data_IF_572079085921
#
_entry.id   IF_572079085921
#
_cell.length_a   1.000
_cell.length_b   1.000
_cell.length_c   1.000
_cell.angle_alpha   90.00
_cell.angle_beta   90.00
_cell.angle_gamma   90.00
#
_symmetry.space_group_name_H-M   'P 1'
#
loop_
_entity.id
_entity.type
_entity.pdbx_description
1 polymer ?
#
# COMPACT_ATOMS: atom_id res chain seq x y z
N UNK A 1 -42.28 -19.21 -21.24
CA UNK A 1 -41.18 -18.69 -22.25
C UNK A 1 -40.05 -19.21 -22.63
N UNK A 2 -40.11 -20.20 -24.17
CA UNK A 2 -38.36 -21.24 -24.06
C UNK A 2 -37.62 -20.59 -23.90
N UNK A 3 -36.63 -20.61 -23.07
CA UNK A 3 -35.23 -20.01 -22.78
C UNK A 3 -34.53 -20.62 -23.88
N UNK A 4 -34.64 -19.79 -25.29
CA UNK A 4 -33.85 -20.12 -26.46
C UNK A 4 -32.56 -19.05 -26.39
N UNK A 5 -32.03 -19.09 -25.30
CA UNK A 5 -30.78 -18.64 -25.47
C UNK A 5 -30.21 -18.70 -27.11
N UNK A 6 -29.89 -17.11 -27.48
CA UNK A 6 -29.67 -17.02 -28.71
C UNK A 6 -29.93 -17.94 -29.92
N UNK A 7 -30.21 -17.01 -30.82
CA UNK A 7 -31.05 -17.70 -31.89
C UNK A 7 -30.28 -17.15 -32.93
N UNK A 8 -29.43 -17.89 -34.08
CA UNK A 8 -28.58 -17.72 -35.08
C UNK A 8 -29.51 -18.02 -36.10
N UNK A 9 -29.06 -17.33 -37.20
CA UNK A 9 -30.01 -17.59 -38.55
C UNK A 9 -28.42 -17.53 -39.97
N UNK A 10 -28.53 -18.33 -40.71
CA UNK A 10 -27.40 -18.18 -41.86
C UNK A 10 -28.62 -17.59 -42.69
N UNK A 11 -27.64 -16.20 -43.15
CA UNK A 11 -28.21 -15.56 -44.54
C UNK A 11 -26.59 -15.43 -45.58
N UNK A 12 -27.27 -15.04 -46.65
CA UNK A 12 -26.17 -14.68 -47.63
C UNK A 12 -25.32 -13.37 -47.46
N UNK A 13 -23.97 -13.07 -48.02
CA UNK A 13 -23.12 -11.73 -47.99
C UNK A 13 -24.27 -10.51 -47.69
N UNK A 14 -25.31 -10.37 -49.21
CA UNK A 14 -25.63 -9.48 -49.01
C UNK A 14 -27.07 -9.41 -47.92
N UNK A 15 -27.31 -10.20 -46.91
CA UNK A 15 -28.23 -10.15 -46.42
C UNK A 15 -27.97 -9.87 -44.64
N UNK A 16 -27.02 -9.69 -44.89
CA UNK A 16 -26.36 -9.59 -43.51
C UNK A 16 -27.21 -7.85 -42.82
N UNK A 17 -27.73 -7.90 -41.78
CA UNK A 17 -28.83 -7.32 -41.15
C UNK A 17 -29.89 -6.95 -41.47
N UNK A 18 -30.57 -7.92 -42.63
CA UNK A 18 -31.61 -7.66 -43.03
C UNK A 18 -32.28 -9.34 -42.56
N UNK A 19 -33.73 -9.37 -42.66
CA UNK A 19 -34.26 -10.49 -42.56
C UNK A 19 -34.53 -11.05 -40.64
N UNK A 20 -34.94 -10.26 -39.83
CA UNK A 20 -34.90 -9.80 -38.28
C UNK A 20 -33.31 -10.45 -37.59
N UNK A 21 -32.63 -10.57 -38.35
CA UNK A 21 -31.05 -10.03 -38.12
C UNK A 21 -30.87 -9.14 -37.11
N UNK A 22 -30.02 -8.74 -36.47
CA UNK A 22 -29.11 -7.43 -35.75
C UNK A 22 -29.02 -6.59 -37.15
N UNK A 23 -29.72 -5.62 -36.56
CA UNK A 23 -29.78 -4.58 -37.27
C UNK A 23 -28.85 -3.77 -37.74
N UNK A 24 -27.62 -3.64 -36.59
CA UNK A 24 -26.74 -2.86 -36.82
C UNK A 24 -25.02 -4.05 -37.03
N UNK A 25 -25.44 -5.38 -37.32
CA UNK A 25 -24.57 -6.06 -37.75
C UNK A 25 -24.73 -6.40 -39.97
N UNK A 26 -24.36 -5.42 -39.87
CA UNK A 26 -24.37 -5.60 -42.04
C UNK A 26 -23.66 -6.06 -42.32
N UNK A 27 -22.07 -5.87 -41.34
CA UNK A 27 -21.17 -6.45 -42.10
C UNK A 27 -20.30 -7.62 -42.67
N UNK A 28 -20.42 -8.45 -43.74
CA UNK A 28 -20.23 -9.56 -43.74
C UNK A 28 -18.33 -9.95 -43.41
N UNK A 29 -18.35 -11.12 -42.03
CA UNK A 29 -16.47 -11.18 -42.34
C UNK A 29 -16.48 -12.59 -43.09
N UNK A 30 -15.42 -11.86 -44.12
CA UNK A 30 -14.94 -13.55 -44.74
C UNK A 30 -14.02 -14.55 -43.93
N UNK A 31 -13.67 -14.26 -43.37
CA UNK A 31 -12.63 -15.15 -42.63
C UNK A 31 -13.43 -15.73 -41.59
N UNK A 32 -14.51 -15.64 -40.91
CA UNK A 32 -15.06 -15.90 -39.78
C UNK A 32 -16.42 -16.01 -40.07
N UNK A 33 -17.11 -15.72 -41.44
CA UNK A 33 -18.60 -16.54 -41.79
C UNK A 33 -19.33 -15.83 -40.92
N UNK A 34 -19.56 -14.89 -40.62
CA UNK A 34 -20.83 -14.23 -39.73
C UNK A 34 -20.94 -12.53 -40.19
N UNK A 35 -21.79 -11.99 -39.48
CA UNK A 35 -22.44 -10.80 -40.19
C UNK A 35 -21.65 -9.60 -38.45
N UNK A 36 -20.48 -9.06 -38.69
CA UNK A 36 -19.78 -8.41 -37.92
C UNK A 36 -20.72 -7.34 -37.65
N UNK A 37 -20.72 -6.31 -36.55
CA UNK A 37 -20.81 -4.64 -36.53
C UNK A 37 -19.13 -4.42 -37.00
N UNK A 38 -20.04 -2.75 -37.00
CA UNK A 38 -18.85 -1.79 -37.76
C UNK A 38 -18.14 -2.10 -36.13
N UNK A 39 -16.95 -2.36 -36.55
CA UNK A 39 -15.71 -1.94 -35.75
C UNK A 39 -14.56 -1.17 -36.36
N UNK A 40 -14.49 -0.02 -36.02
CA UNK A 40 -13.34 1.34 -36.26
C UNK A 40 -12.91 1.48 -34.64
N UNK A 41 -11.26 1.01 -34.43
CA UNK A 41 -10.70 1.65 -33.43
C UNK A 41 -10.46 3.21 -33.02
N UNK A 42 -11.05 3.45 -31.82
CA UNK A 42 -11.80 4.64 -31.24
C UNK A 42 -12.81 5.29 -31.86
N UNK A 43 -13.44 4.20 -32.38
CA UNK A 43 -15.33 5.02 -32.85
C UNK A 43 -15.85 4.62 -32.20
N UNK A 44 -16.80 5.85 -31.63
CA UNK A 44 -18.09 6.05 -30.43
C UNK A 44 -19.56 5.34 -31.59
N UNK A 45 -19.42 5.95 -32.71
CA UNK A 45 -20.45 5.82 -34.04
C UNK A 45 -20.35 5.21 -34.52
N UNK A 46 -20.59 3.79 -35.09
CA UNK A 46 -19.72 3.04 -36.37
C UNK A 46 -21.23 2.76 -37.40
N UNK A 47 -20.99 3.31 -38.70
CA UNK A 47 -22.09 3.32 -39.49
C UNK A 47 -21.55 2.46 -40.69
N UNK A 48 -22.24 1.22 -40.60
CA UNK A 48 -21.82 0.59 -41.57
C UNK A 48 -22.72 0.94 -43.47
N UNK A 49 -21.30 1.14 -44.01
CA UNK A 49 -21.82 1.13 -45.98
C UNK A 49 -23.14 0.15 -46.10
N UNK A 50 -23.55 0.75 -47.08
CA UNK A 50 -25.07 -0.14 -47.85
C UNK A 50 -24.25 -1.55 -48.61
N UNK A 51 -24.37 -2.53 -48.82
CA UNK A 51 -24.13 -3.64 -49.26
C UNK A 51 -24.05 -3.63 -50.68
N UNK A 52 -22.52 -3.78 -50.99
CA UNK A 52 -21.85 -3.67 -52.09
C UNK A 52 -21.30 -2.33 -52.50
N UNK A 53 -20.73 -1.25 -51.50
CA UNK A 53 -19.37 -0.51 -51.38
C UNK A 53 -17.79 -1.07 -50.71
N UNK A 54 -16.89 -0.82 -51.65
CA UNK A 54 -15.65 -1.03 -51.21
C UNK A 54 -15.28 -0.95 -50.02
N UNK A 55 -15.65 0.54 -49.18
CA UNK A 55 -15.18 1.11 -48.17
C UNK A 55 -16.81 0.24 -47.00
N UNK A 56 -16.52 -0.34 -46.75
CA UNK A 56 -17.50 -1.03 -45.46
C UNK A 56 -17.65 -0.70 -44.26
N UNK A 57 -16.91 0.11 -43.76
CA UNK A 57 -16.61 0.50 -42.57
C UNK A 57 -16.47 2.41 -42.37
N UNK A 58 -17.64 2.79 -41.67
CA UNK A 58 -16.82 4.45 -41.84
C UNK A 58 -17.43 4.97 -40.37
N UNK A 59 -16.34 5.33 -39.57
CA UNK A 59 -16.97 6.07 -38.56
C UNK A 59 -17.66 7.11 -38.61
N UNK A 60 -18.89 7.32 -37.69
CA UNK A 60 -19.68 8.88 -37.85
C UNK A 60 -19.33 9.41 -36.89
N UNK A 61 -18.97 9.19 -35.88
CA UNK A 61 -18.57 9.74 -34.85
C UNK A 61 -17.46 9.48 -33.81
N UNK A 62 -16.10 9.58 -33.41
CA UNK A 62 -15.24 9.10 -32.94
C UNK A 62 -15.13 9.51 -31.32
N UNK A 63 -14.64 8.83 -30.39
CA UNK A 63 -14.70 8.59 -29.00
C UNK A 63 -14.26 10.27 -28.19
N UNK A 64 -14.16 10.42 -27.46
CA UNK A 64 -13.59 11.32 -26.65
C UNK A 64 -12.12 11.63 -26.51
N UNK A 65 -11.68 12.37 -27.51
CA UNK A 65 -9.91 12.07 -27.54
C UNK A 65 -9.26 11.66 -28.92
N UNK A 66 -10.20 11.59 -29.72
CA UNK A 66 -9.91 10.99 -31.12
C UNK A 66 -10.74 12.09 -31.83
N UNK A 67 -9.82 12.60 -33.23
CA UNK A 67 -10.44 13.44 -34.63
C UNK A 67 -10.81 11.99 -35.53
N UNK A 68 -12.27 12.69 -36.56
CA UNK A 68 -12.06 12.05 -37.70
C UNK A 68 -11.55 12.58 -38.95
N UNK A 69 -11.36 11.38 -39.39
CA UNK A 69 -10.17 11.50 -40.35
C UNK A 69 -10.93 11.49 -42.05
N UNK A 70 -10.40 11.90 -43.01
CA UNK A 70 -11.13 12.69 -44.23
C UNK A 70 -11.74 10.66 -44.64
N UNK A 71 -10.98 9.37 -43.97
CA UNK A 71 -11.12 8.29 -44.52
C UNK A 71 -12.45 7.58 -43.80
N UNK A 72 -12.58 8.13 -42.53
CA UNK A 72 -13.68 7.58 -41.94
C UNK A 72 -13.31 6.73 -40.99
N UNK A 73 -11.83 6.95 -40.17
CA UNK A 73 -10.91 6.24 -39.47
C UNK A 73 -10.82 7.43 -38.35
N UNK A 74 -10.54 7.08 -36.86
CA UNK A 74 -10.30 7.73 -35.86
C UNK A 74 -8.81 7.38 -35.48
N UNK A 75 -8.57 9.36 -35.45
CA UNK A 75 -6.99 9.16 -35.03
C UNK A 75 -6.99 9.75 -33.35
N UNK A 76 -5.96 9.23 -32.57
CA UNK A 76 -5.76 10.00 -31.42
C UNK A 76 -4.70 11.20 -31.03
N UNK A 77 -5.97 11.73 -30.69
CA UNK A 77 -4.90 13.19 -30.32
C UNK A 77 -4.05 13.07 -29.55
N UNK A 78 -4.08 12.11 -28.63
CA UNK A 78 -3.56 12.46 -27.37
C UNK A 78 -1.92 11.66 -27.01
N UNK A 79 -1.91 11.14 -28.75
CA UNK A 79 -0.21 10.47 -28.88
C UNK A 79 0.58 11.78 -27.92
N UNK A 80 -0.01 13.11 -28.91
CA UNK A 80 0.99 14.09 -28.71
C UNK A 80 1.20 14.64 -26.59
N UNK A 81 0.38 14.03 -26.30
CA UNK A 81 0.28 13.93 -24.46
C UNK A 81 1.36 12.81 -24.36
N UNK A 82 1.47 12.09 -24.31
CA UNK A 82 2.31 10.96 -23.90
C UNK A 82 3.69 11.11 -24.81
N UNK A 83 3.87 11.84 -25.78
CA UNK A 83 4.69 12.30 -25.93
C UNK A 83 5.59 13.93 -25.29
N UNK A 84 4.75 14.56 -25.30
CA UNK A 84 4.90 15.54 -23.92
C UNK A 84 5.56 15.27 -22.86
N UNK A 85 4.53 14.03 -22.14
CA UNK A 85 4.99 13.45 -20.43
C UNK A 85 6.49 12.58 -21.12
N UNK A 86 6.68 12.37 -21.89
CA UNK A 86 7.96 11.62 -22.15
C UNK A 86 9.38 12.47 -22.47
N UNK A 87 8.97 13.46 -23.01
CA UNK A 87 9.89 14.97 -23.28
C UNK A 87 10.13 15.54 -21.73
N UNK A 88 9.40 15.82 -21.39
CA UNK A 88 9.42 16.40 -20.04
C UNK A 88 10.09 15.25 -18.94
N UNK A 89 9.43 14.12 -18.70
CA UNK A 89 10.52 13.41 -17.84
C UNK A 89 11.94 13.08 -18.51
N UNK A 90 12.41 13.16 -19.74
CA UNK A 90 13.09 13.30 -20.16
C UNK A 90 14.62 14.36 -20.18
N UNK A 91 13.55 15.17 -20.06
CA UNK A 91 14.27 16.92 -19.57
C UNK A 91 14.60 17.01 -18.14
N UNK A 92 13.58 16.81 -17.10
CA UNK A 92 13.74 16.42 -15.84
C UNK A 92 14.95 15.61 -15.68
N UNK A 93 15.44 14.06 -16.35
CA UNK A 93 16.14 13.25 -16.35
C UNK A 93 17.49 14.25 -16.55
N UNK A 94 17.62 14.67 -17.66
CA UNK A 94 18.96 15.50 -18.18
C UNK A 94 19.25 16.47 -17.13
N UNK A 95 18.59 17.13 -16.41
CA UNK A 95 18.73 17.95 -15.63
C UNK A 95 18.68 17.19 -13.81
N UNK A 96 18.50 16.40 -13.53
CA UNK A 96 18.83 15.66 -13.10
C UNK A 96 19.97 15.02 -13.02
N UNK A 97 20.76 14.58 -13.96
CA UNK A 97 22.00 13.77 -14.48
C UNK A 97 22.79 15.15 -14.25
N UNK A 98 22.59 16.18 -14.84
CA UNK A 98 23.72 17.29 -14.89
C UNK A 98 23.83 18.34 -13.20
N UNK A 99 22.59 17.96 -13.11
CA UNK A 99 22.80 18.55 -11.21
C UNK A 99 23.75 17.84 -10.56
N UNK A 100 23.29 16.25 -10.45
CA UNK A 100 24.26 15.52 -10.15
C UNK A 100 26.11 15.67 -10.06
N UNK A 101 26.12 15.82 -11.55
CA UNK A 101 27.36 16.09 -12.34
C UNK A 101 28.04 17.26 -11.53
N UNK A 102 27.18 18.58 -11.63
CA UNK A 102 27.55 19.79 -10.60
C UNK A 102 28.12 19.51 -9.28
N UNK A 103 26.86 18.72 -8.81
CA UNK A 103 27.37 18.77 -7.19
C UNK A 103 28.15 17.71 -7.08
N UNK A 104 28.79 16.40 -7.77
CA UNK A 104 30.07 16.02 -7.89
C UNK A 104 31.40 16.13 -7.98
N UNK A 105 30.42 17.78 -9.24
CA UNK A 105 32.34 18.55 -9.65
C UNK A 105 32.51 19.37 -8.87
N UNK A 106 31.18 19.87 -7.45
CA UNK A 106 31.54 21.14 -6.77
C UNK A 106 33.01 20.44 -6.31
N UNK A 107 34.19 21.32 -5.58
CA UNK A 107 35.19 21.36 -4.81
C UNK A 107 34.64 21.33 -3.35
N UNK A 108 35.02 20.50 -2.28
CA UNK A 108 34.94 20.36 -1.49
C UNK A 108 35.72 22.02 -0.15
N UNK A 109 34.38 22.80 -0.29
CA UNK A 109 35.35 24.01 0.20
C UNK A 109 35.67 24.20 1.97
N UNK A 110 34.23 23.29 2.28
CA UNK A 110 34.45 22.52 3.92
C UNK A 110 34.99 21.82 4.09
N UNK A 111 36.28 21.06 4.15
CA UNK A 111 36.67 19.92 4.26
C UNK A 111 36.37 19.40 5.98
N UNK A 112 36.64 20.35 7.02
CA UNK A 112 36.28 19.72 8.05
C UNK A 112 34.89 19.49 8.41
N UNK A 113 34.08 20.67 7.74
CA UNK A 113 33.04 20.26 7.77
C UNK A 113 31.97 18.61 7.65
N UNK A 114 32.75 18.63 6.67
CA UNK A 114 32.77 17.29 5.43
C UNK A 114 32.63 16.34 6.66
N UNK A 115 33.80 16.20 7.34
CA UNK A 115 34.38 15.31 8.10
C UNK A 115 33.70 14.80 9.01
N UNK A 116 33.02 15.99 10.19
CA UNK A 116 32.88 16.41 11.03
C UNK A 116 31.26 15.81 10.81
N UNK A 117 30.52 15.86 9.57
CA UNK A 117 28.68 15.30 9.29
C UNK A 117 29.08 14.17 9.17
N UNK A 118 30.59 13.23 8.53
CA UNK A 118 30.59 11.44 8.14
C UNK A 118 30.60 10.93 9.45
N UNK A 119 31.49 11.38 10.54
CA UNK A 119 31.64 11.47 12.07
C UNK A 119 30.24 11.28 12.83
N UNK A 120 29.41 12.00 12.12
CA UNK A 120 27.58 12.52 12.92
C UNK A 120 27.15 11.09 12.35
N UNK A 121 27.00 10.69 11.55
CA UNK A 121 26.78 10.20 10.61
C UNK A 121 27.51 8.74 10.80
N UNK A 122 28.44 8.86 11.10
CA UNK A 122 29.09 7.16 11.64
C UNK A 122 28.24 6.97 13.05
N UNK A 123 28.55 7.98 13.88
CA UNK A 123 27.86 8.00 15.20
C UNK A 123 26.33 7.51 15.30
N UNK A 124 25.57 7.88 14.42
CA UNK A 124 23.99 7.57 13.94
C UNK A 124 24.10 6.33 13.75
N UNK A 125 25.29 5.60 12.74
CA UNK A 125 24.78 3.84 12.58
C UNK A 125 24.55 3.24 13.72
N UNK A 126 23.83 2.75 13.35
CA UNK A 126 23.52 1.18 14.32
C UNK A 126 24.55 0.11 14.74
N UNK A 127 25.31 0.47 15.81
CA UNK A 127 26.43 -0.92 15.73
C UNK A 127 25.86 -1.48 16.59
N UNK A 128 26.72 -3.06 16.76
CA UNK A 128 26.45 -4.05 17.53
C UNK A 128 26.63 -3.81 18.91
N UNK A 129 25.24 -4.26 19.99
CA UNK A 129 25.64 -4.18 21.34
C UNK A 129 27.24 -4.08 21.89
N UNK A 130 27.90 -3.47 22.20
CA UNK A 130 29.18 -3.70 23.29
C UNK A 130 30.43 -3.25 22.11
N UNK A 131 30.05 -3.39 20.80
CA UNK A 131 30.96 -2.94 19.54
C UNK A 131 31.11 -1.67 19.05
N UNK A 132 31.78 -1.35 18.21
CA UNK A 132 31.91 -0.49 17.24
C UNK A 132 31.72 -0.61 15.73
N UNK A 133 31.48 -2.02 15.51
CA UNK A 133 31.27 -2.24 14.50
C UNK A 133 29.59 -2.49 13.71
N UNK A 134 29.08 -2.05 12.77
CA UNK A 134 28.18 -2.41 12.21
C UNK A 134 27.22 -3.47 11.79
N UNK A 135 26.17 -4.13 12.05
CA UNK A 135 25.47 -4.94 11.72
C UNK A 135 25.81 -5.63 10.24
N UNK A 136 25.82 -6.60 9.71
CA UNK A 136 26.04 -7.30 8.66
C UNK A 136 24.55 -6.92 7.69
N UNK A 137 24.83 -6.73 6.00
CA UNK A 137 23.51 -6.96 6.01
C UNK A 137 22.71 -8.46 5.73
N UNK A 138 23.30 -8.83 6.12
CA UNK A 138 23.02 -10.48 6.09
C UNK A 138 22.23 -10.57 7.46
N UNK A 139 22.34 -9.90 8.54
CA UNK A 139 21.98 -10.29 9.67
C UNK A 139 20.14 -10.51 9.58
N UNK A 140 19.75 -11.26 10.70
CA UNK A 140 18.21 -11.52 10.52
C UNK A 140 17.79 -10.63 11.68
N UNK A 141 16.94 -9.55 11.12
CA UNK A 141 16.23 -8.64 11.70
C UNK A 141 15.08 -9.62 12.26
N UNK A 142 14.62 -10.39 11.76
CA UNK A 142 13.18 -10.90 12.89
C UNK A 142 14.01 -11.85 13.83
N UNK A 143 14.96 -11.95 14.56
CA UNK A 143 15.71 -12.77 15.47
C UNK A 143 16.76 -12.01 16.42
N UNK A 144 17.21 -10.78 15.67
CA UNK A 144 18.14 -10.20 15.95
C UNK A 144 17.69 -8.85 16.24
N UNK A 145 17.78 -8.11 17.60
CA UNK A 145 17.37 -6.81 17.95
C UNK A 145 18.43 -5.44 17.77
N UNK A 146 18.27 -5.02 16.43
CA UNK A 146 19.01 -4.47 15.72
C UNK A 146 18.71 -3.25 16.21
N UNK A 147 17.22 -2.59 16.15
CA UNK A 147 17.10 -1.39 15.84
C UNK A 147 15.59 -1.07 17.07
N UNK A 148 15.59 -1.68 17.87
CA UNK A 148 14.43 -2.05 19.28
C UNK A 148 13.50 -3.48 18.58
N UNK A 149 12.61 -3.31 19.78
CA UNK A 149 11.78 -4.50 19.49
C UNK A 149 10.93 -4.04 18.25
N UNK A 150 10.59 -2.88 17.91
CA UNK A 150 9.96 -2.65 17.20
C UNK A 150 10.13 -2.91 15.32
N UNK A 151 11.44 -2.89 15.33
CA UNK A 151 11.90 -3.23 13.96
C UNK A 151 11.76 -4.54 13.56
N UNK A 152 12.17 -5.64 14.58
CA UNK A 152 11.78 -6.94 14.83
C UNK A 152 10.35 -7.36 14.81
N UNK A 153 9.38 -6.50 15.27
CA UNK A 153 7.82 -6.48 14.99
C UNK A 153 7.69 -6.28 13.47
N UNK A 154 7.78 -5.58 12.67
CA UNK A 154 7.78 -4.86 11.62
C UNK A 154 8.21 -6.23 10.78
N UNK A 155 9.46 -7.09 10.53
CA UNK A 155 10.20 -7.73 9.77
C UNK A 155 9.35 -8.80 10.22
N UNK A 156 8.93 -9.56 11.05
CA UNK A 156 7.89 -10.57 11.85
C UNK A 156 7.28 -10.44 10.77
N UNK A 157 6.26 -9.24 11.24
CA UNK A 157 4.68 -8.93 10.00
C UNK A 157 4.68 -8.41 9.15
N UNK A 158 5.81 -8.60 8.31
CA UNK A 158 6.30 -8.71 6.74
C UNK A 158 6.30 -10.12 6.45
N UNK A 159 7.04 -11.19 7.49
CA UNK A 159 7.65 -12.81 6.76
C UNK A 159 6.06 -13.13 7.51
N UNK A 160 4.81 -12.83 8.23
CA UNK A 160 3.83 -13.27 8.71
C UNK A 160 2.81 -13.24 7.09
N UNK A 161 2.71 -11.94 7.02
CA UNK A 161 1.56 -11.45 5.80
C UNK A 161 2.43 -12.30 4.23
N UNK A 162 3.83 -12.42 4.41
CA UNK A 162 4.18 -13.45 2.78
C UNK A 162 3.96 -14.89 3.09
N UNK A 163 4.14 -15.61 4.25
CA UNK A 163 3.38 -17.01 4.79
C UNK A 163 2.21 -16.94 4.76
N UNK A 164 1.32 -16.18 5.23
CA UNK A 164 -0.14 -15.70 4.97
C UNK A 164 -1.03 -16.10 3.22
N UNK A 165 -0.19 -15.21 2.43
CA UNK A 165 -0.04 -15.27 1.24
C UNK A 165 0.12 -16.02 0.55
N UNK A 166 1.28 -17.08 0.64
CA UNK A 166 1.58 -17.97 -0.29
C UNK A 166 0.88 -18.54 0.48
N UNK A 167 0.35 -19.22 1.57
CA UNK A 167 -0.51 -20.22 2.24
C UNK A 167 -2.06 -20.08 1.65
N UNK A 168 -2.64 -19.05 1.34
CA UNK A 168 -3.78 -18.73 0.71
C UNK A 168 -3.65 -19.25 -1.06
N UNK A 169 -2.55 -18.61 -1.77
CA UNK A 169 -2.51 -19.21 -2.88
C UNK A 169 -2.61 -20.28 -2.83
N UNK A 170 -1.37 -21.50 -2.06
CA UNK A 170 -1.46 -22.40 -2.29
C UNK A 170 -3.13 -23.57 -2.36
N UNK A 171 -3.20 -23.01 -1.35
CA UNK A 171 -4.56 -24.00 -0.58
C UNK A 171 -5.53 -23.11 -1.88
N UNK A 172 -5.64 -22.13 -2.07
CA UNK A 172 -6.56 -21.84 -3.35
C UNK A 172 -6.27 -22.56 -4.85
N UNK A 173 -5.07 -22.44 -5.03
CA UNK A 173 -4.61 -23.48 -6.24
C UNK A 173 -4.83 -24.80 -6.63
N UNK A 174 -5.00 -25.57 -5.18
CA UNK A 174 -5.65 -26.61 -4.91
C UNK A 174 -6.81 -27.21 -4.75
N UNK A 175 -7.17 -26.17 -4.09
CA UNK A 175 -8.84 -26.13 -4.31
C UNK A 175 -9.55 -26.32 -5.60
N UNK A 176 -8.68 -25.29 -6.37
CA UNK A 176 -9.11 -25.39 -7.85
C UNK A 176 -8.97 -26.33 -8.43
N UNK A 177 -7.53 -26.79 -8.52
CA UNK A 177 -7.22 -28.23 -8.92
C UNK A 177 -8.52 -29.33 -8.11
N UNK A 178 -8.59 -29.63 -7.18
CA UNK A 178 -9.57 -30.68 -6.88
C UNK A 178 -11.16 -30.56 -7.27
N UNK A 179 -11.36 -29.16 -6.78
CA UNK A 179 -12.86 -29.28 -7.37
C UNK A 179 -13.13 -29.09 -8.75
N UNK A 180 -12.64 -27.87 -9.64
CA UNK A 180 -12.78 -27.89 -10.95
C UNK A 180 -11.59 -26.69 -11.43
N UNK A 181 -10.92 -27.05 -12.55
CA UNK A 181 -10.43 -26.56 -13.18
C UNK A 181 -10.99 -24.91 -14.12
N UNK A 182 -12.42 -25.03 -13.92
CA UNK A 182 -13.02 -24.34 -14.56
C UNK A 182 -12.60 -23.06 -14.31
N UNK A 183 -12.67 -22.96 -12.68
CA UNK A 183 -12.67 -21.73 -11.83
C UNK A 183 -11.77 -20.68 -12.68
N UNK A 184 -10.40 -20.97 -13.42
CA UNK A 184 -9.19 -20.19 -13.93
C UNK A 184 -9.48 -19.45 -14.81
N UNK A 185 -10.37 -20.37 -15.91
CA UNK A 185 -10.74 -20.20 -17.28
C UNK A 185 -12.19 -19.22 -17.40
N UNK A 186 -12.46 -19.41 -16.13
CA UNK A 186 -14.45 -18.40 -15.98
C UNK A 186 -14.05 -17.09 -16.02
N UNK A 187 -14.77 -16.72 -17.28
CA UNK A 187 -14.66 -14.99 -17.73
C UNK A 187 -13.30 -14.84 -18.73
N UNK A 188 -12.52 -15.41 -18.26
CA UNK A 188 -11.10 -15.27 -19.46
C UNK A 188 -11.09 -16.28 -20.68
N UNK A 189 -12.17 -17.31 -21.20
CA UNK A 189 -12.24 -17.62 -22.03
C UNK A 189 -12.69 -16.92 -23.45
N UNK A 190 -11.67 -16.65 -24.47
CA UNK A 190 -11.76 -16.19 -25.77
C UNK A 190 -12.92 -16.27 -26.67
N UNK A 191 -13.49 -15.36 -26.95
CA UNK A 191 -14.55 -15.81 -27.77
C UNK A 191 -14.38 -14.84 -28.92
N UNK A 192 -14.42 -15.63 -30.56
CA UNK A 192 -13.87 -15.18 -31.52
C UNK A 192 -15.12 -14.58 -32.22
N UNK A 193 -15.98 -15.16 -31.89
CA UNK A 193 -17.46 -15.56 -32.52
C UNK A 193 -18.87 -15.48 -31.75
N UNK A 194 -19.84 -14.90 -32.11
CA UNK A 194 -21.02 -14.51 -31.66
C UNK A 194 -21.61 -15.45 -30.95
N UNK A 195 -21.25 -16.49 -31.50
CA UNK A 195 -22.00 -18.18 -31.38
C UNK A 195 -21.41 -18.33 -30.10
N UNK A 196 -19.58 -18.83 -30.53
CA UNK A 196 -18.66 -19.11 -29.29
C UNK A 196 -18.75 -18.03 -27.66
N UNK A 197 -19.18 -16.90 -28.03
CA UNK A 197 -19.28 -15.86 -27.17
C UNK A 197 -20.58 -16.50 -26.44
N UNK A 198 -22.14 -16.50 -26.90
CA UNK A 198 -23.28 -16.88 -26.53
C UNK A 198 -22.96 -18.52 -25.91
N UNK A 199 -22.29 -19.14 -26.31
CA UNK A 199 -21.54 -20.41 -25.72
C UNK A 199 -21.14 -20.38 -24.17
N UNK A 200 -20.19 -19.51 -24.79
CA UNK A 200 -19.56 -18.86 -23.20
C UNK A 200 -20.28 -18.43 -22.47
N UNK A 201 -20.83 -17.30 -22.76
CA UNK A 201 -21.63 -17.06 -21.63
C UNK A 201 -22.62 -17.95 -20.84
N UNK A 202 -23.66 -18.88 -21.84
CA UNK A 202 -24.52 -19.32 -21.12
C UNK A 202 -23.63 -20.75 -20.26
N UNK A 203 -23.03 -21.05 -20.95
CA UNK A 203 -21.52 -22.00 -20.15
C UNK A 203 -21.21 -21.34 -18.97
N UNK A 204 -20.74 -20.00 -19.32
CA UNK A 204 -20.30 -18.78 -17.30
C UNK A 204 -21.86 -19.03 -16.67
N UNK A 205 -22.83 -19.07 -17.21
CA UNK A 205 -23.76 -18.43 -16.24
C UNK A 205 -23.99 -20.03 -15.69
N UNK A 206 -24.30 -21.05 -16.25
CA UNK A 206 -24.71 -22.12 -15.54
C UNK A 206 -23.45 -22.72 -14.64
N UNK A 207 -22.28 -22.56 -15.21
CA UNK A 207 -20.95 -23.16 -14.66
C UNK A 207 -20.93 -22.01 -13.26
N UNK A 208 -21.34 -20.88 -13.19
CA UNK A 208 -21.20 -19.39 -12.06
C UNK A 208 -22.63 -20.02 -11.19
N UNK A 209 -23.43 -20.63 -11.51
CA UNK A 209 -24.68 -21.45 -10.46
C UNK A 209 -24.46 -22.49 -9.56
N UNK A 210 -23.42 -23.37 -10.45
CA UNK A 210 -23.26 -24.80 -9.63
C UNK A 210 -22.15 -24.79 -9.61
N UNK A 211 -20.88 -23.46 -9.19
CA UNK A 211 -20.27 -23.07 -8.49
C UNK A 211 -20.05 -21.71 -7.08
N UNK A 212 -21.08 -21.25 -6.70
CA UNK A 212 -21.35 -20.05 -6.16
C UNK A 212 -21.28 -20.80 -4.68
N UNK A 213 -21.66 -21.95 -4.13
CA UNK A 213 -21.40 -22.35 -3.21
C UNK A 213 -19.69 -22.82 -2.62
N UNK A 214 -19.18 -23.31 -3.95
CA UNK A 214 -17.56 -23.60 -3.86
C UNK A 214 -16.99 -21.71 -3.41
N UNK A 215 -17.24 -21.00 -4.09
CA UNK A 215 -16.70 -19.47 -3.64
C UNK A 215 -17.21 -18.80 -2.42
N UNK A 216 -18.63 -19.11 -1.91
CA UNK A 216 -18.70 -18.78 -0.57
C UNK A 216 -18.01 -19.89 0.73
N UNK A 217 -17.67 -20.91 0.46
CA UNK A 217 -16.80 -21.72 1.14
C UNK A 217 -15.61 -21.39 0.81
N UNK A 218 -15.18 -21.08 -0.40
CA UNK A 218 -13.49 -20.43 -0.28
C UNK A 218 -13.46 -19.20 1.08
N UNK A 219 -14.36 -18.01 0.26
CA UNK A 219 -14.52 -16.89 1.20
C UNK A 219 -14.37 -17.03 2.24
N UNK A 220 -15.68 -17.92 3.23
CA UNK A 220 -15.64 -18.20 4.44
C UNK A 220 -14.46 -19.22 5.07
N UNK A 221 -13.96 -19.91 4.53
CA UNK A 221 -12.25 -20.44 4.79
C UNK A 221 -11.57 -19.56 5.23
N UNK A 222 -11.04 -18.86 3.60
CA UNK A 222 -10.00 -18.01 3.88
C UNK A 222 -10.16 -16.58 5.27
N UNK A 223 -11.07 -16.16 5.36
CA UNK A 223 -11.49 -15.23 5.83
C UNK A 223 -11.17 -15.91 8.13
N UNK A 224 -12.34 -17.27 8.12
CA UNK A 224 -11.62 -17.73 9.22
C UNK A 224 -10.39 -18.37 9.33
N UNK A 225 -9.58 -18.99 8.55
CA UNK A 225 -8.20 -18.88 8.63
C UNK A 225 -7.65 -17.57 8.72
N UNK A 226 -7.47 -16.42 8.38
CA UNK A 226 -6.93 -15.70 8.39
C UNK A 226 -7.06 -14.66 9.55
N UNK A 227 -8.79 -14.71 10.31
CA UNK A 227 -8.83 -14.47 11.82
C UNK A 227 -8.24 -15.37 12.98
N UNK A 228 -8.15 -16.63 12.81
CA UNK A 228 -7.19 -17.90 13.77
C UNK A 228 -5.78 -17.18 13.50
N UNK A 229 -5.19 -17.08 12.29
CA UNK A 229 -3.90 -16.55 12.41
C UNK A 229 -3.70 -15.67 12.54
N UNK A 230 -4.51 -14.28 12.24
CA UNK A 230 -4.11 -12.93 13.31
C UNK A 230 -4.06 -12.95 15.02
N UNK A 231 -5.00 -14.02 15.29
CA UNK A 231 -4.57 -14.30 16.49
C UNK A 231 -3.53 -14.71 17.17
N UNK A 232 -3.18 -16.02 16.25
CA UNK A 232 -2.09 -16.63 16.76
C UNK A 232 -0.67 -15.96 16.70
N UNK A 233 -1.00 -15.04 15.58
CA UNK A 233 0.34 -13.88 15.48
C UNK A 233 0.39 -13.00 16.62
N UNK A 234 -0.96 -12.49 16.82
CA UNK A 234 -0.92 -11.29 17.93
C UNK A 234 -0.19 -12.06 19.44
N UNK A 235 -0.88 -13.34 19.93
CA UNK A 235 0.25 -13.60 21.24
C UNK A 235 1.31 -14.23 21.07
N UNK A 236 1.78 -14.66 19.77
CA UNK A 236 3.19 -14.69 19.67
C UNK A 236 4.14 -13.45 19.79
N UNK A 237 3.41 -12.59 19.23
CA UNK A 237 4.34 -11.02 18.96
C UNK A 237 4.01 -10.56 20.45
N UNK A 238 3.09 -10.80 20.95
CA UNK A 238 3.11 -10.42 22.60
C UNK A 238 4.32 -10.87 23.22
N UNK A 239 4.28 -12.35 22.98
CA UNK A 239 5.22 -13.64 23.76
C UNK A 239 6.84 -12.92 23.53
N UNK A 240 6.96 -12.46 21.83
CA UNK A 240 8.29 -11.69 21.74
C UNK A 240 8.65 -10.93 22.32
N UNK A 241 7.65 -9.71 22.20
CA UNK A 241 7.62 -8.33 22.94
C UNK A 241 8.04 -8.95 24.64
N UNK A 242 7.40 -9.64 25.34
CA UNK A 242 7.51 -9.74 26.48
C UNK A 242 8.86 -10.60 26.95
N UNK A 243 9.68 -11.31 25.87
CA UNK A 243 10.85 -12.20 25.77
C UNK A 243 12.02 -10.46 26.02
N UNK A 244 11.72 -9.79 24.74
CA UNK A 244 12.85 -9.18 24.61
C UNK A 244 12.93 -7.86 25.49
N UNK A 245 12.12 -7.25 26.21
CA UNK A 245 11.70 -6.70 27.16
C UNK A 245 12.32 -7.13 28.33
N UNK A 246 12.29 -8.78 28.43
CA UNK A 246 12.78 -9.28 29.90
C UNK A 246 14.60 -9.38 29.74
N UNK A 247 15.16 -9.11 28.36
CA UNK A 247 16.36 -9.01 28.26
C UNK A 247 17.20 -7.31 28.45
N UNK A 248 16.30 -6.55 27.87
CA UNK A 248 16.86 -5.13 27.29
C UNK A 248 16.90 -4.92 28.89
N UNK A 249 17.30 -3.50 29.72
CA UNK A 249 17.86 -2.93 30.60
C UNK A 249 17.28 -1.51 29.99
N UNK A 250 15.53 -2.10 29.93
CA UNK A 250 15.01 -0.60 29.93
C UNK A 250 14.18 -0.16 31.25
N UNK A 251 14.72 1.38 31.24
CA UNK A 251 14.41 2.46 32.07
C UNK A 251 13.25 1.96 33.21
N UNK A 252 12.35 1.12 32.96
CA UNK A 252 10.97 0.49 33.82
C UNK A 252 11.48 -0.35 34.57
N UNK A 253 12.59 -1.14 34.57
CA UNK A 253 13.72 -2.04 35.47
C UNK A 253 14.31 -1.11 36.79
N UNK A 254 14.54 -0.41 36.49
CA UNK A 254 15.01 0.60 37.61
C UNK A 254 14.35 1.70 38.30
N UNK A 255 13.01 1.74 37.66
CA UNK A 255 11.65 2.54 38.82
C UNK A 255 10.39 0.93 39.23
N UNK A 256 10.43 1.99 40.40
CA UNK A 256 9.36 1.35 41.28
C UNK A 256 7.91 2.37 41.57
N UNK A 257 6.94 2.37 40.91
CA UNK A 257 5.58 3.01 41.26
C UNK A 257 5.30 2.78 42.95
N UNK A 258 5.44 3.35 43.71
CA UNK A 258 4.69 3.82 44.78
C UNK A 258 3.39 4.03 44.94
N UNK A 259 2.57 2.95 45.24
CA UNK A 259 1.15 3.28 45.60
C UNK A 259 0.79 3.68 47.21
N UNK A 260 -0.45 4.31 47.49
CA UNK A 260 -0.64 4.47 49.02
C UNK A 260 -0.15 5.40 49.82
N UNK A 261 0.87 6.04 49.58
CA UNK A 261 1.26 6.94 49.97
C UNK A 261 0.63 8.25 50.32
N UNK A 262 0.66 8.42 51.81
CA UNK A 262 0.07 9.57 52.83
C UNK A 262 -0.32 11.31 51.56
N UNK A 263 -1.28 11.47 51.74
CA UNK A 263 -1.88 12.62 51.17
C UNK A 263 -0.67 13.81 52.34
N UNK A 264 0.15 14.73 50.94
CA UNK A 264 1.27 15.60 51.40
C UNK A 264 0.93 16.75 50.66
N UNK A 265 1.51 17.60 51.26
CA UNK A 265 1.09 19.61 50.42
C UNK A 265 2.72 19.38 49.98
N UNK A 266 1.56 20.13 48.21
CA UNK A 266 2.85 20.47 47.72
C UNK A 266 3.91 21.79 47.98
N UNK A 267 3.70 22.56 48.78
CA UNK A 267 4.40 23.70 49.76
C UNK A 267 5.79 22.78 50.52
N UNK A 268 5.83 21.48 50.26
CA UNK A 268 7.05 20.78 51.15
C UNK A 268 7.88 20.19 49.99
N UNK A 269 9.21 20.15 49.96
CA UNK A 269 9.83 19.02 48.77
C UNK A 269 9.40 17.66 48.78
N UNK A 270 8.59 17.10 48.44
CA UNK A 270 7.67 16.10 48.75
C UNK A 270 9.11 14.84 48.20
N UNK A 271 9.17 15.45 46.65
CA UNK A 271 10.50 14.74 46.41
C UNK A 271 11.93 14.20 47.22
N UNK A 272 12.64 14.88 47.78
CA UNK A 272 13.50 14.59 48.95
C UNK A 272 12.89 13.70 49.83
N UNK A 273 12.17 14.17 50.39
CA UNK A 273 11.61 13.12 51.70
C UNK A 273 11.41 12.29 51.60
N UNK A 274 10.59 11.91 50.26
CA UNK A 274 10.27 10.66 49.30
C UNK A 274 11.56 9.96 49.01
N UNK A 275 12.58 10.55 48.38
CA UNK A 275 13.87 10.09 47.93
C UNK A 275 15.02 9.16 49.62
N UNK A 276 14.95 10.17 50.52
CA UNK A 276 15.40 10.18 51.52
C UNK A 276 14.63 8.44 52.52
N UNK A 277 13.00 8.78 52.46
CA UNK A 277 12.60 8.05 53.30
C UNK A 277 12.30 6.51 52.66
N UNK A 278 12.48 6.50 50.89
CA UNK A 278 12.47 5.50 50.56
C UNK A 278 14.25 4.45 50.65
N UNK A 279 15.32 5.67 50.41
CA UNK A 279 16.48 5.22 50.64
C UNK A 279 16.74 4.34 51.74
N UNK A 280 16.28 5.02 53.10
CA UNK A 280 16.35 4.29 54.15
C UNK A 280 15.49 3.37 54.53
N UNK A 281 14.55 3.05 53.73
CA UNK A 281 13.73 2.05 54.09
C UNK A 281 13.96 0.97 53.17
N UNK A 282 14.45 1.21 52.01
CA UNK A 282 15.12 -0.49 51.27
C UNK A 282 16.42 -0.38 51.25
N UNK A 283 17.31 -0.04 52.06
CA UNK A 283 18.74 0.04 52.12
C UNK A 283 19.54 0.66 50.75
N UNK A 284 18.95 0.58 49.89
CA UNK A 284 19.65 1.30 48.28
C UNK A 284 19.49 2.75 47.87
N UNK A 285 20.45 2.70 47.01
CA UNK A 285 20.85 4.33 46.99
C UNK A 285 19.86 4.50 45.26
N UNK A 286 19.00 5.34 46.18
CA UNK A 286 17.67 6.08 45.09
C UNK A 286 18.32 7.00 43.75
N UNK A 287 18.71 7.19 42.60
CA UNK A 287 18.90 8.33 41.79
C UNK A 287 17.90 9.27 42.41
N UNK A 288 16.75 8.87 42.19
CA UNK A 288 15.71 10.43 42.24
C UNK A 288 14.32 9.46 41.92
N UNK A 289 13.21 10.71 42.75
CA UNK A 289 12.25 9.98 42.41
C UNK A 289 11.29 11.34 42.02
N UNK A 290 10.16 10.84 41.36
CA UNK A 290 8.94 11.90 40.81
C UNK A 290 8.14 11.47 41.28
N UNK A 291 7.31 12.35 41.75
CA UNK A 291 6.01 12.16 42.04
C UNK A 291 3.92 12.84 41.25
N UNK A 292 3.36 11.70 41.39
CA UNK A 292 2.48 11.82 40.50
C UNK A 292 1.66 12.61 41.45
N UNK A 293 1.33 14.04 40.82
CA UNK A 293 0.78 14.91 41.39
C UNK A 293 -0.88 14.29 41.17
N UNK A 294 -2.02 14.32 41.94
CA UNK A 294 -3.41 14.73 41.96
C UNK A 294 -3.72 15.77 41.44
N UNK A 295 -3.92 16.01 40.33
CA UNK A 295 -4.63 17.59 39.86
C UNK A 295 -6.21 17.19 38.96
N UNK A 296 -6.73 16.03 39.37
CA UNK A 296 -7.82 16.00 38.20
C UNK A 296 -8.80 16.83 38.51
N UNK A 297 -9.37 17.66 39.70
CA UNK A 297 -9.77 18.51 39.43
C UNK A 297 -9.67 20.08 38.98
N UNK A 298 -8.64 20.03 39.15
CA UNK A 298 -7.67 21.53 38.39
C UNK A 298 -6.78 21.22 37.19
N UNK A 299 -6.98 20.27 36.43
CA UNK A 299 -6.17 20.15 35.13
C UNK A 299 -6.06 21.01 34.67
N UNK A 300 -6.44 21.79 34.02
CA UNK A 300 -6.95 22.67 33.08
C UNK A 300 -6.08 24.19 33.57
N UNK A 301 -6.08 24.29 34.91
CA UNK A 301 -5.83 25.19 35.37
C UNK A 301 -3.95 24.88 35.84
N UNK A 302 -3.62 24.14 35.78
CA UNK A 302 -2.56 23.62 35.97
C UNK A 302 -1.91 23.24 34.48
N UNK A 303 -2.13 22.87 33.81
CA UNK A 303 -1.74 23.27 32.34
C UNK A 303 -1.72 24.90 31.76
N UNK A 304 -2.94 25.05 32.07
CA UNK A 304 -2.69 26.22 31.54
C UNK A 304 -1.76 27.09 31.64
N UNK A 305 -1.36 27.03 33.31
CA UNK A 305 -0.21 27.48 34.01
C UNK A 305 1.23 27.18 33.55
N UNK A 306 1.27 25.79 33.08
CA UNK A 306 2.57 25.30 32.74
C UNK A 306 2.58 26.22 31.26
N UNK A 307 1.62 25.92 30.23
CA UNK A 307 1.76 26.53 29.20
C UNK A 307 2.48 28.40 29.11
N UNK A 308 1.54 29.01 29.77
CA UNK A 308 2.17 30.58 30.33
C UNK A 308 3.50 30.19 31.07
N UNK A 309 3.85 29.21 31.68
CA UNK A 309 5.52 29.57 32.33
C UNK A 309 6.46 29.13 30.97
N UNK A 310 5.97 28.24 30.49
CA UNK A 310 6.70 28.03 28.96
C UNK A 310 6.90 28.87 28.08
N UNK A 311 6.38 30.13 28.44
CA UNK A 311 6.58 31.25 27.18
C UNK A 311 7.77 32.42 27.46
N UNK A 312 8.26 32.14 28.95
CA UNK A 312 9.49 33.59 28.80
C UNK A 312 11.26 32.93 29.29
N UNK A 313 11.11 32.60 28.30
CA UNK A 313 13.00 32.40 27.58
C UNK A 313 13.46 32.31 26.45
N UNK A 314 12.90 32.44 25.37
CA UNK A 314 13.91 32.58 23.97
C UNK A 314 14.25 33.79 23.78
N UNK A 315 13.55 34.80 24.45
CA UNK A 315 13.55 36.51 24.35
C UNK A 315 14.78 36.93 24.84
N UNK A 316 15.30 36.58 25.69
CA UNK A 316 16.42 37.38 27.00
C UNK A 316 17.42 36.87 26.74
N UNK A 317 18.53 36.73 25.67
CA UNK A 317 20.06 36.11 25.89
C UNK A 317 21.06 36.65 24.67
N UNK A 318 20.69 38.30 24.52
CA UNK A 318 22.05 38.53 23.51
C UNK A 318 21.85 40.19 24.08
N UNK A 319 21.82 40.88 25.00
CA UNK A 319 22.75 42.18 25.22
C UNK A 319 22.99 42.84 26.34
N UNK A 320 24.35 42.25 27.03
CA UNK A 320 24.95 43.27 27.40
C UNK A 320 26.49 42.80 28.55
N UNK A 321 27.44 42.50 27.72
CA UNK A 321 29.00 42.60 28.03
C UNK A 321 30.08 43.07 27.16
N UNK A 322 29.63 44.86 27.82
CA UNK A 322 30.85 45.68 27.26
C UNK A 322 30.81 46.89 27.95
N UNK A 323 31.75 47.02 28.45
CA UNK A 323 31.71 48.41 29.57
C UNK A 323 31.65 48.00 31.09
N UNK A 324 32.60 47.74 31.91
CA UNK A 324 33.54 48.75 32.04
C UNK A 324 34.36 47.92 33.57
#
# INVERSE_FOLDING_TARGET
MRDEFCHFRCVKKEECGLLNTVQNATIPDERLKFCRHCEVEGCMQCVASKPGQESLEKCQQCMPGYSLTREGECEMHGVWVFVLIAAVAGVLLVFAIWWYLCVSSKPSVNEAGVQYGLECRARSRISQAGTSETYALSTNLMTTNVAGPGTMALFRFEFAILVWAITLLAVWMGFVYFVSSDLLILGNRPAESPQILCAAIKWGRQRQMELIWTKVSWMAFAYAFSFAGAICYGVQQTKMFARVSAEEEVMTRYVAILEGLPKMKGSENVEEILKDAVAQACEVEVVGVSVCWDFGEHREEVMHALEDAEEPSEGQGSANTTSR
#
